data_IF_314731912013
#
_entry.id   IF_314731912013
#
_cell.length_a   1.000
_cell.length_b   1.000
_cell.length_c   1.000
_cell.angle_alpha   90.00
_cell.angle_beta   90.00
_cell.angle_gamma   90.00
#
_symmetry.space_group_name_H-M   'P 1'
#
loop_
_entity.id
_entity.type
_entity.pdbx_description
1 polymer ?
#
# COMPACT_ATOMS: atom_id res chain seq x y z
N UNK A 1 16.35 16.77 -11.43
CA UNK A 1 15.44 16.86 -10.11
C UNK A 1 14.85 15.49 -10.43
N UNK A 2 14.51 14.82 -9.50
CA UNK A 2 13.95 13.56 -9.80
C UNK A 2 12.39 13.33 -9.97
N UNK A 3 11.52 12.23 -11.04
CA UNK A 3 9.95 12.53 -11.19
C UNK A 3 9.79 12.61 -10.01
N UNK A 4 9.88 12.33 -8.55
CA UNK A 4 9.77 12.00 -7.27
C UNK A 4 9.85 13.84 -6.86
N UNK A 5 10.73 14.45 -7.16
CA UNK A 5 10.71 15.86 -6.34
C UNK A 5 9.68 17.44 -7.98
N UNK A 6 9.92 16.95 -8.67
CA UNK A 6 9.03 17.22 -9.38
C UNK A 6 7.56 17.23 -8.61
N UNK A 7 7.41 16.06 -8.73
CA UNK A 7 5.71 15.95 -8.09
C UNK A 7 5.51 16.47 -7.33
N UNK A 8 6.35 16.75 -6.13
CA UNK A 8 6.03 16.88 -4.82
C UNK A 8 6.09 18.52 -4.98
N UNK A 9 6.78 19.55 -5.53
CA UNK A 9 6.85 20.44 -5.85
C UNK A 9 5.59 20.78 -6.67
N UNK A 10 4.82 20.10 -7.68
CA UNK A 10 3.56 20.14 -8.02
C UNK A 10 2.26 20.32 -6.59
N UNK A 11 2.64 19.38 -5.75
CA UNK A 11 1.49 19.40 -4.54
C UNK A 11 1.45 20.25 -4.00
N UNK A 12 2.78 20.69 -3.40
CA UNK A 12 3.14 21.85 -2.70
C UNK A 12 2.42 22.81 -3.22
N UNK A 13 3.11 23.55 -4.39
CA UNK A 13 2.70 24.66 -5.53
C UNK A 13 0.76 24.51 -5.38
N UNK A 14 -0.06 23.29 -5.03
CA UNK A 14 -1.48 23.27 -5.00
C UNK A 14 -1.61 23.54 -3.40
N UNK A 15 -0.99 24.05 -2.60
CA UNK A 15 -1.34 23.96 -1.20
C UNK A 15 -1.14 22.66 -0.63
N UNK A 16 -1.10 21.96 -0.86
CA UNK A 16 -0.85 20.13 -0.01
C UNK A 16 0.49 20.68 0.84
N UNK A 17 0.12 19.95 1.81
CA UNK A 17 1.06 20.16 3.54
C UNK A 17 2.12 18.67 3.13
N UNK A 18 2.91 18.80 1.98
CA UNK A 18 3.50 17.22 2.19
C UNK A 18 4.39 16.85 3.02
N UNK A 19 4.73 16.10 3.82
CA UNK A 19 5.42 15.20 4.89
C UNK A 19 6.17 14.44 3.93
N UNK A 20 7.51 14.51 4.45
CA UNK A 20 8.29 13.26 4.11
C UNK A 20 9.32 12.89 5.29
N UNK A 21 9.80 11.60 5.50
CA UNK A 21 10.46 11.28 6.40
C UNK A 21 9.80 10.96 7.71
N UNK A 22 8.43 10.98 7.28
CA UNK A 22 7.64 10.34 8.73
C UNK A 22 6.40 9.79 8.60
N UNK A 23 5.84 9.10 9.39
CA UNK A 23 5.23 7.76 9.21
C UNK A 23 3.66 8.22 10.31
N UNK A 24 2.62 6.82 9.60
CA UNK A 24 1.78 7.29 10.73
C UNK A 24 1.73 6.40 11.66
N UNK A 25 1.53 6.94 12.68
CA UNK A 25 1.29 6.32 13.87
C UNK A 25 0.21 5.65 14.51
N UNK A 26 -1.15 6.29 14.77
CA UNK A 26 -2.08 6.18 15.07
C UNK A 26 -3.40 7.25 14.60
N UNK A 27 -4.48 6.57 13.88
CA UNK A 27 -5.47 7.35 13.59
C UNK A 27 -6.64 8.15 14.77
N UNK A 28 -6.80 9.18 15.04
CA UNK A 28 -7.46 9.37 16.38
C UNK A 28 -9.02 9.34 15.95
N UNK A 29 -9.59 8.91 17.41
CA UNK A 29 -11.32 9.16 17.01
C UNK A 29 -11.76 9.43 18.30
N UNK A 30 -12.92 10.24 18.20
CA UNK A 30 -13.96 10.71 18.83
C UNK A 30 -15.10 9.92 18.34
N UNK A 31 -16.24 9.46 19.46
CA UNK A 31 -17.49 9.41 19.07
C UNK A 31 -17.92 8.37 17.58
N UNK A 32 -16.74 7.43 17.52
CA UNK A 32 -16.43 6.46 16.42
C UNK A 32 -16.27 7.31 14.96
N UNK A 33 -15.63 8.28 15.22
CA UNK A 33 -15.33 8.82 13.78
C UNK A 33 -13.86 9.30 13.81
N UNK A 34 -13.34 9.88 12.42
CA UNK A 34 -11.88 10.30 13.10
C UNK A 34 -11.85 11.90 13.16
N UNK A 35 -10.57 11.71 14.14
CA UNK A 35 -10.73 13.49 14.09
C UNK A 35 -8.90 13.69 13.74
N UNK A 36 -8.20 12.96 13.59
CA UNK A 36 -7.23 13.74 13.03
C UNK A 36 -5.97 12.12 13.29
N UNK A 37 -5.25 12.24 12.93
CA UNK A 37 -4.08 11.52 13.03
C UNK A 37 -3.01 11.88 13.44
N UNK A 38 -2.24 10.69 14.42
CA UNK A 38 -0.47 10.98 15.33
C UNK A 38 0.46 10.57 14.25
N UNK A 39 0.98 11.30 14.10
CA UNK A 39 2.52 11.13 13.54
C UNK A 39 3.73 10.51 14.09
N UNK A 40 4.58 9.38 13.57
CA UNK A 40 5.51 8.95 14.30
C UNK A 40 6.47 9.64 14.56
N UNK A 41 6.81 11.26 14.62
CA UNK A 41 7.40 12.00 15.49
C UNK A 41 6.53 12.65 16.19
N UNK A 42 5.29 12.02 16.81
CA UNK A 42 4.13 12.83 18.03
C UNK A 42 3.69 14.09 17.38
N UNK A 43 3.74 14.48 15.69
CA UNK A 43 2.88 15.54 15.68
C UNK A 43 1.73 15.28 15.44
N UNK A 44 0.63 15.69 15.55
CA UNK A 44 -0.79 16.04 15.27
C UNK A 44 -1.25 16.28 14.45
N UNK A 45 -2.19 15.33 13.59
CA UNK A 45 -2.49 16.34 12.05
C UNK A 45 -4.27 16.60 12.42
N UNK A 46 -5.21 17.24 12.61
CA UNK A 46 -6.43 17.08 12.45
C UNK A 46 -6.90 17.20 11.13
N UNK A 47 -7.98 16.27 11.49
CA UNK A 47 -8.90 16.39 10.53
C UNK A 47 -9.60 14.98 10.35
N UNK A 48 -11.30 15.14 9.86
CA UNK A 48 -12.20 14.20 9.94
C UNK A 48 -12.14 12.80 8.88
N UNK A 49 -11.44 13.14 7.87
CA UNK A 49 -11.56 11.89 7.07
C UNK A 49 -9.83 11.76 6.69
N UNK A 50 -9.72 10.40 6.46
CA UNK A 50 -8.24 9.57 6.56
C UNK A 50 -8.26 8.74 5.05
N UNK A 51 -7.31 8.82 4.42
CA UNK A 51 -7.52 7.79 3.28
C UNK A 51 -5.76 7.02 3.36
N UNK A 52 -6.03 5.73 3.73
CA UNK A 52 -5.08 5.15 3.68
C UNK A 52 -4.32 4.92 2.24
N UNK A 53 -3.25 4.88 1.78
CA UNK A 53 -2.63 4.47 0.41
C UNK A 53 -1.23 3.99 1.06
N UNK A 54 -1.03 2.73 1.80
CA UNK A 54 0.04 2.13 2.35
C UNK A 54 0.64 0.77 2.13
N UNK A 55 0.20 1.10 0.23
CA UNK A 55 0.19 -0.24 -0.66
C UNK A 55 -0.48 -1.21 -0.70
N UNK A 56 -0.32 -2.76 -1.58
CA UNK A 56 -1.31 -3.44 -1.37
C UNK A 56 -0.67 -4.95 -1.12
N UNK A 57 -1.49 -5.54 -0.91
CA UNK A 57 -0.88 -7.14 -0.86
C UNK A 57 -1.89 -8.19 -1.32
N UNK A 58 -1.25 -8.59 -1.85
CA UNK A 58 -1.94 -9.97 -3.10
C UNK A 58 -2.88 -11.03 -1.71
N UNK A 59 -4.12 -11.42 -2.48
CA UNK A 59 -5.17 -11.65 -1.73
C UNK A 59 -5.17 -13.46 -2.13
N UNK A 60 -4.18 -14.13 -1.08
CA UNK A 60 -3.63 -15.69 -1.55
C UNK A 60 -4.44 -16.43 -0.32
N UNK A 61 -5.28 -15.75 0.75
CA UNK A 61 -5.51 -16.88 1.66
C UNK A 61 -5.94 -17.90 1.27
N UNK A 62 -7.40 -17.60 0.21
CA UNK A 62 -7.69 -18.71 0.08
C UNK A 62 -7.27 -19.95 -1.09
N UNK A 63 -6.01 -19.92 -1.21
CA UNK A 63 -5.06 -21.17 -1.77
C UNK A 63 -3.83 -21.75 -0.49
N UNK A 64 -4.63 -21.32 0.77
CA UNK A 64 -4.39 -21.94 1.76
C UNK A 64 -4.48 -23.64 1.92
N UNK A 65 -3.09 -24.44 1.40
CA UNK A 65 -3.13 -25.89 1.68
C UNK A 65 -3.77 -26.70 0.02
N UNK A 66 -3.28 -25.91 -1.24
CA UNK A 66 -3.78 -26.28 -2.77
C UNK A 66 -2.33 -26.79 -2.66
N UNK A 67 -1.35 -26.54 -1.84
CA UNK A 67 0.13 -26.84 -3.02
C UNK A 67 0.95 -25.67 -3.89
N UNK A 68 -0.14 -25.14 -4.08
CA UNK A 68 0.27 -23.86 -4.92
C UNK A 68 1.13 -22.68 -4.55
N UNK A 69 2.76 -22.30 -4.78
CA UNK A 69 3.54 -21.49 -4.09
C UNK A 69 3.44 -20.64 -4.28
N UNK A 70 3.69 -19.95 -3.37
CA UNK A 70 3.33 -17.80 -3.20
C UNK A 70 4.81 -17.91 -2.07
N UNK A 71 4.89 -16.35 -2.46
CA UNK A 71 6.10 -14.98 -1.45
C UNK A 71 5.62 -13.92 -2.87
N UNK A 72 4.77 -13.12 -1.94
CA UNK A 72 4.29 -12.03 -2.04
C UNK A 72 3.68 -11.72 -3.85
N UNK A 73 2.64 -13.21 -4.05
CA UNK A 73 2.19 -13.49 -4.68
C UNK A 73 2.12 -15.00 -5.37
N UNK A 74 1.36 -15.23 -6.53
CA UNK A 74 1.52 -17.04 -6.93
C UNK A 74 2.89 -16.87 -7.85
N UNK A 75 3.96 -17.82 -7.13
CA UNK A 75 5.14 -17.87 -8.30
C UNK A 75 4.79 -18.99 -8.99
N UNK A 76 5.38 -17.83 -10.56
CA UNK A 76 5.16 -18.37 -11.48
C UNK A 76 6.73 -18.36 -12.57
N UNK A 77 6.58 -18.97 -13.70
CA UNK A 77 7.37 -18.81 -14.46
C UNK A 77 7.23 -17.52 -15.25
N UNK A 78 8.26 -17.50 -16.33
CA UNK A 78 8.24 -15.93 -18.01
C UNK A 78 6.72 -16.42 -18.49
N UNK A 79 6.14 -17.89 -18.12
CA UNK A 79 5.03 -17.58 -18.92
C UNK A 79 3.69 -17.84 -18.28
N UNK A 80 3.56 -17.25 -16.77
CA UNK A 80 2.90 -17.20 -16.00
C UNK A 80 2.47 -19.00 -15.34
N UNK A 81 3.16 -19.56 -15.73
CA UNK A 81 3.16 -21.15 -15.50
C UNK A 81 3.27 -21.13 -14.27
N UNK A 82 2.60 -22.01 -13.20
CA UNK A 82 2.17 -22.09 -11.51
C UNK A 82 2.38 -23.50 -11.10
N UNK A 83 1.72 -24.98 -12.06
CA UNK A 83 1.62 -26.10 -11.92
C UNK A 83 0.50 -26.61 -13.03
N UNK A 84 0.44 -27.81 -12.69
CA UNK A 84 0.07 -28.22 -13.76
C UNK A 84 -1.76 -27.89 -13.73
N UNK A 85 -2.29 -27.37 -15.16
CA UNK A 85 -3.68 -26.25 -15.04
C UNK A 85 -4.03 -25.36 -14.06
N UNK A 86 -2.44 -24.85 -13.49
CA UNK A 86 -2.87 -23.47 -13.12
C UNK A 86 -2.10 -22.45 -13.23
N UNK A 87 -2.45 -21.23 -13.87
CA UNK A 87 -1.39 -19.83 -13.99
C UNK A 87 -1.89 -18.95 -13.19
N UNK A 88 -0.89 -17.45 -13.04
CA UNK A 88 -1.47 -16.54 -12.41
C UNK A 88 -1.15 -15.21 -13.08
N UNK A 89 -1.98 -14.25 -13.20
CA UNK A 89 -1.92 -13.31 -13.81
C UNK A 89 -2.03 -11.67 -12.91
N UNK A 90 -1.46 -10.52 -13.44
CA UNK A 90 -1.97 -9.67 -12.64
C UNK A 90 -1.30 -9.34 -10.96
N UNK A 91 -1.42 -8.09 -10.51
CA UNK A 91 -1.74 -8.29 -8.82
C UNK A 91 -0.86 -9.23 -8.41
N UNK A 92 -1.72 -10.42 -8.52
CA UNK A 92 -1.89 -12.10 -7.47
C UNK A 92 -0.43 -12.46 -8.37
N UNK A 93 0.24 -12.30 -9.37
CA UNK A 93 1.46 -13.12 -9.86
C UNK A 93 2.79 -12.41 -9.21
N UNK A 94 3.77 -13.65 -8.77
CA UNK A 94 5.27 -12.81 -8.55
C UNK A 94 5.55 -13.66 -9.90
N UNK A 95 5.83 -12.88 -10.57
CA UNK A 95 6.38 -12.88 -12.09
C UNK A 95 7.82 -12.02 -12.03
N UNK A 96 8.85 -13.09 -12.72
CA UNK A 96 10.17 -12.74 -13.10
C UNK A 96 10.17 -11.37 -14.11
#
# INVERSE_FOLDING_TARGET
GTVGEFIAELHRDEGVDLRLGVGLDEVLGADGRAVGVRLSDGTIVDGSVVVLGLGAAPQLDWLAGSGVSTDNGVVCDETLWCGPGVVAAGDCANWP
#
